data_IF_030378744777
#
_entry.id   IF_030378744777
#
_cell.length_a   1.000
_cell.length_b   1.000
_cell.length_c   1.000
_cell.angle_alpha   90.00
_cell.angle_beta   90.00
_cell.angle_gamma   90.00
#
_symmetry.space_group_name_H-M   'P 1'
#
loop_
_entity.id
_entity.type
_entity.pdbx_description
1 polymer ?
#
# COMPACT_ATOMS: atom_id res chain seq x y z
N UNK A 1 10.32 -3.43 -11.49
CA UNK A 1 9.78 -5.01 -11.00
C UNK A 1 8.54 -5.28 -12.28
N UNK A 2 8.63 -6.43 -13.32
CA UNK A 2 8.21 -6.57 -14.14
C UNK A 2 7.52 -7.90 -13.49
N UNK A 3 6.52 -8.03 -13.59
CA UNK A 3 5.55 -9.70 -12.68
C UNK A 3 4.98 -10.19 -14.08
N UNK A 4 4.93 -9.93 -15.60
CA UNK A 4 4.88 -10.50 -16.39
C UNK A 4 4.81 -12.00 -16.18
N UNK A 5 4.16 -12.99 -16.37
CA UNK A 5 3.84 -14.80 -15.96
C UNK A 5 4.62 -14.93 -14.62
N UNK A 6 4.10 -14.02 -13.68
CA UNK A 6 4.55 -14.72 -12.18
C UNK A 6 3.53 -15.08 -11.80
N UNK A 7 3.46 -16.00 -11.39
CA UNK A 7 2.13 -16.78 -10.93
C UNK A 7 2.56 -17.42 -9.11
N UNK A 8 3.41 -16.76 -8.34
CA UNK A 8 3.74 -17.09 -7.35
C UNK A 8 3.23 -15.69 -6.34
N UNK A 9 3.09 -15.65 -5.49
CA UNK A 9 2.82 -14.47 -4.30
C UNK A 9 4.40 -13.76 -4.29
N UNK A 10 4.03 -12.39 -4.63
CA UNK A 10 5.35 -11.48 -4.77
C UNK A 10 5.03 -10.21 -3.88
N UNK A 11 6.70 -9.75 -3.60
CA UNK A 11 6.85 -8.98 -2.98
C UNK A 11 7.85 -7.73 -3.88
N UNK A 12 7.45 -6.69 -3.38
CA UNK A 12 8.37 -5.76 -4.09
C UNK A 12 8.40 -4.73 -3.51
N UNK A 13 9.37 -4.80 -2.91
CA UNK A 13 10.27 -3.27 -2.32
C UNK A 13 11.39 -2.70 -2.26
N UNK A 14 12.12 -1.44 -2.30
CA UNK A 14 13.33 -1.17 -2.68
C UNK A 14 14.38 -1.49 -1.50
N UNK A 15 13.87 -1.55 -0.64
CA UNK A 15 15.19 -1.61 1.08
C UNK A 15 14.83 -2.92 1.50
N UNK A 16 13.41 -3.37 2.26
CA UNK A 16 13.28 -4.22 3.00
C UNK A 16 12.15 -5.43 2.44
N UNK A 17 12.49 -6.80 1.55
CA UNK A 17 11.53 -7.55 1.04
C UNK A 17 10.93 -8.36 2.30
N UNK A 18 11.27 -8.61 3.94
CA UNK A 18 10.46 -9.01 4.67
C UNK A 18 11.21 -8.66 5.86
N UNK A 19 10.78 -8.32 6.88
CA UNK A 19 11.48 -7.89 8.11
C UNK A 19 10.52 -9.05 9.53
N UNK A 20 11.59 -9.26 10.16
CA UNK A 20 11.43 -10.11 11.36
C UNK A 20 12.04 -8.85 12.45
N UNK A 21 12.43 -7.96 12.53
CA UNK A 21 12.87 -7.09 13.48
C UNK A 21 12.65 -5.83 13.50
N UNK A 22 14.09 -4.99 14.06
CA UNK A 22 13.26 -3.78 14.13
C UNK A 22 14.27 -2.70 13.48
N UNK A 23 13.10 -1.92 12.67
CA UNK A 23 13.56 -0.99 11.56
C UNK A 23 12.98 0.67 12.03
N UNK A 24 13.86 1.58 12.62
CA UNK A 24 13.42 2.72 13.06
C UNK A 24 14.54 3.78 12.50
N UNK A 25 13.97 5.06 12.26
CA UNK A 25 14.38 6.18 11.24
C UNK A 25 15.31 5.99 10.10
N UNK A 26 14.66 5.35 9.03
CA UNK A 26 14.67 4.89 7.96
C UNK A 26 14.35 5.20 6.90
N UNK A 27 14.92 5.59 6.15
CA UNK A 27 14.27 6.62 4.53
C UNK A 27 14.39 5.92 3.35
N UNK A 28 13.77 5.77 2.17
CA UNK A 28 13.16 5.10 1.00
C UNK A 28 12.93 6.36 -0.01
N UNK A 29 13.93 6.71 -1.18
CA UNK A 29 13.72 7.81 -2.28
C UNK A 29 13.37 7.01 -3.23
N UNK A 30 13.50 5.79 -3.39
CA UNK A 30 14.02 4.98 -4.99
C UNK A 30 12.72 5.53 -5.48
N UNK A 31 12.55 5.65 -6.44
CA UNK A 31 11.54 5.29 -7.59
C UNK A 31 11.38 3.47 -8.20
N UNK A 32 10.02 3.37 -7.36
CA UNK A 32 9.74 1.71 -7.64
C UNK A 32 8.14 2.17 -8.86
N UNK A 33 8.52 1.20 -9.45
CA UNK A 33 7.62 0.90 -11.00
C UNK A 33 7.55 -0.62 -10.83
N UNK A 34 6.56 -1.03 -10.75
CA UNK A 34 5.45 -2.14 -10.99
C UNK A 34 4.76 -2.59 -12.05
N UNK A 35 5.30 -3.09 -13.03
CA UNK A 35 4.60 -3.57 -14.69
C UNK A 35 4.13 -4.80 -14.29
N UNK A 36 2.97 -5.02 -14.97
CA UNK A 36 2.72 -6.57 -15.71
C UNK A 36 1.96 -6.34 -17.13
N UNK A 37 2.17 -7.35 -18.30
CA UNK A 37 1.64 -7.42 -19.32
C UNK A 37 0.52 -8.70 -19.26
N UNK A 38 0.37 -9.35 -18.52
CA UNK A 38 -0.25 -10.35 -18.20
C UNK A 38 -1.30 -10.39 -16.67
N UNK A 39 -2.24 -10.82 -16.39
CA UNK A 39 -2.90 -11.31 -15.29
C UNK A 39 -2.25 -11.35 -14.20
N UNK A 40 -2.38 -10.98 -13.37
CA UNK A 40 -1.80 -11.21 -11.63
C UNK A 40 -2.72 -11.81 -10.95
N UNK A 41 -2.69 -13.13 -10.54
CA UNK A 41 -4.22 -14.02 -9.63
C UNK A 41 -3.44 -13.94 -8.59
N UNK A 42 -2.45 -14.12 -8.11
CA UNK A 42 -1.84 -14.52 -6.83
C UNK A 42 -1.26 -13.07 -5.94
N UNK A 43 -1.02 -13.10 -4.65
CA UNK A 43 -1.07 -12.25 -3.91
C UNK A 43 0.15 -11.21 -4.60
N UNK A 44 0.15 -9.79 -4.22
CA UNK A 44 0.88 -8.81 -4.34
C UNK A 44 1.23 -7.83 -3.12
N UNK A 45 2.55 -7.74 -2.96
CA UNK A 45 2.81 -6.88 -1.75
C UNK A 45 4.30 -5.64 -2.18
N UNK A 46 3.04 -4.25 -1.95
CA UNK A 46 4.08 -3.45 -3.20
C UNK A 46 4.15 -2.72 -2.15
N UNK A 47 5.75 -2.06 -2.33
CA UNK A 47 6.03 -0.63 -0.98
C UNK A 47 6.73 0.06 -1.45
N UNK A 48 7.01 1.46 -1.32
CA UNK A 48 8.12 2.00 -1.10
C UNK A 48 9.80 1.81 -0.18
N UNK A 49 9.82 1.00 0.82
CA UNK A 49 10.09 0.85 1.84
C UNK A 49 10.33 -0.80 1.98
N UNK A 50 9.24 -1.23 2.91
CA UNK A 50 8.92 -2.73 2.93
C UNK A 50 7.97 -3.24 2.71
N UNK A 51 8.05 -4.41 1.53
CA UNK A 51 6.50 -4.97 1.27
C UNK A 51 5.71 -6.07 2.66
N UNK A 52 6.81 -6.54 3.40
CA UNK A 52 6.08 -7.45 4.53
C UNK A 52 7.05 -7.28 6.02
N UNK A 53 6.17 -7.20 6.63
CA UNK A 53 6.34 -7.42 8.13
C UNK A 53 5.79 -8.09 8.78
N UNK A 54 6.27 -9.23 9.64
CA UNK A 54 5.98 -10.49 10.44
C UNK A 54 6.13 -10.44 11.68
N UNK A 55 6.87 -9.33 12.39
CA UNK A 55 7.33 -9.18 13.50
C UNK A 55 8.12 -8.04 13.79
N UNK A 56 7.92 -7.55 15.08
CA UNK A 56 9.46 -6.29 15.56
C UNK A 56 8.30 -5.23 15.06
N UNK A 57 9.57 -4.08 14.59
CA UNK A 57 8.40 -2.80 14.76
C UNK A 57 9.49 -2.01 13.44
N UNK A 58 8.96 -1.05 13.20
CA UNK A 58 8.66 0.05 11.98
C UNK A 58 8.58 1.19 12.86
N UNK A 59 9.24 1.92 12.79
CA UNK A 59 9.36 3.17 13.70
C UNK A 59 9.67 4.81 13.03
N UNK A 60 9.00 5.47 12.49
CA UNK A 60 10.07 6.97 12.77
C UNK A 60 10.25 6.97 10.91
N UNK A 61 9.48 5.63 9.84
CA UNK A 61 10.55 5.32 8.86
C UNK A 61 9.20 5.78 7.50
N UNK A 62 9.83 6.96 6.49
CA UNK A 62 9.80 7.29 5.71
C UNK A 62 9.98 6.80 3.87
N UNK A 63 9.21 6.90 3.23
CA UNK A 63 8.89 7.39 1.77
C UNK A 63 8.49 8.70 1.00
N UNK A 64 9.59 8.51 0.32
CA UNK A 64 10.06 9.75 -0.69
C UNK A 64 9.93 10.01 -2.08
N UNK A 65 9.57 9.01 -2.75
CA UNK A 65 9.82 8.62 -3.93
C UNK A 65 8.58 8.12 -4.64
N UNK A 66 8.70 7.72 -5.84
CA UNK A 66 7.62 7.34 -6.33
C UNK A 66 7.26 6.04 -7.14
N UNK A 67 6.11 5.86 -6.36
CA UNK A 67 5.46 4.25 -6.12
C UNK A 67 4.49 4.03 -7.09
N UNK A 68 4.62 3.53 -8.47
CA UNK A 68 4.22 3.16 -9.72
C UNK A 68 3.77 2.02 -9.83
N UNK A 69 2.35 1.49 -9.63
CA UNK A 69 1.86 0.33 -10.29
C UNK A 69 1.20 0.14 -11.46
N UNK A 70 1.43 -0.06 -12.78
CA UNK A 70 1.17 -0.08 -13.62
C UNK A 70 0.66 -1.61 -14.58
N UNK A 71 -0.32 -1.91 -14.85
CA UNK A 71 -1.18 -3.16 -15.61
C UNK A 71 -1.88 -3.05 -16.73
N UNK A 72 -1.44 -4.09 -17.63
CA UNK A 72 -2.55 -3.64 -18.83
C UNK A 72 -3.50 -4.55 -18.91
N UNK A 73 -3.59 -5.42 -18.08
CA UNK A 73 -4.39 -6.80 -18.08
C UNK A 73 -4.90 -6.45 -16.83
N UNK A 74 -6.42 -6.78 -16.79
CA UNK A 74 -7.11 -6.74 -15.29
C UNK A 74 -6.87 -8.12 -14.09
N UNK A 75 -6.10 -7.73 -13.20
CA UNK A 75 -5.44 -8.58 -12.30
C UNK A 75 -6.78 -8.96 -11.13
N UNK A 76 -6.92 -10.21 -10.82
CA UNK A 76 -7.85 -10.44 -9.38
C UNK A 76 -7.20 -10.95 -8.64
N UNK A 77 -6.09 -10.62 -8.56
CA UNK A 77 -4.60 -10.76 -7.24
C UNK A 77 -5.30 -10.40 -5.72
N UNK A 78 -5.24 -10.55 -4.82
CA UNK A 78 -4.84 -9.65 -3.56
C UNK A 78 -3.83 -9.14 -3.65
N UNK A 79 -4.16 -7.79 -3.50
CA UNK A 79 -3.24 -6.48 -3.30
C UNK A 79 -2.99 -5.78 -2.11
N UNK A 80 -1.92 -5.66 -1.80
CA UNK A 80 -1.13 -4.67 -0.65
C UNK A 80 -0.52 -3.57 -1.22
N UNK A 81 -0.87 -2.33 -1.03
CA UNK A 81 0.16 -1.17 -1.43
C UNK A 81 0.67 -0.45 -0.16
N UNK A 82 1.18 -0.09 -0.17
CA UNK A 82 1.96 1.20 0.87
C UNK A 82 3.09 2.20 0.46
N UNK A 83 2.84 2.96 1.00
CA UNK A 83 4.18 3.50 0.65
C UNK A 83 5.32 3.25 1.27
N UNK A 84 5.61 3.09 2.73
CA UNK A 84 6.09 2.63 4.35
C UNK A 84 6.05 1.10 4.20
N UNK A 85 4.62 0.59 3.90
CA UNK A 85 4.47 -0.66 4.70
C UNK A 85 3.03 -1.27 3.21
N UNK A 86 3.75 -2.39 2.93
CA UNK A 86 2.49 -2.89 2.27
C UNK A 86 1.96 -3.91 2.95
N UNK A 87 2.08 -4.59 4.05
CA UNK A 87 1.43 -5.74 4.51
C UNK A 87 2.00 -6.01 5.67
N UNK A 88 1.39 -5.61 7.26
CA UNK A 88 1.80 -6.25 8.45
C UNK A 88 1.03 -7.88 8.81
N UNK A 89 1.37 -8.71 8.80
CA UNK A 89 0.75 -9.62 8.90
C UNK A 89 1.28 -10.99 10.39
N UNK A 90 1.06 -10.26 11.90
CA UNK A 90 1.19 -10.25 12.96
C UNK A 90 0.15 -9.57 13.99
N UNK A 91 -0.56 -9.65 15.20
CA UNK A 91 -0.76 -9.09 15.92
C UNK A 91 0.38 -8.56 17.17
N UNK A 92 1.57 -8.83 17.31
CA UNK A 92 2.78 -8.69 17.98
C UNK A 92 3.63 -7.22 17.34
N UNK A 93 3.63 -6.93 15.98
CA UNK A 93 4.67 -5.73 15.93
C UNK A 93 4.00 -4.33 16.24
N UNK A 94 4.76 -3.45 15.66
CA UNK A 94 4.60 -1.82 16.25
C UNK A 94 5.00 -1.23 14.36
N UNK A 95 3.72 0.01 14.53
CA UNK A 95 3.89 0.51 13.44
C UNK A 95 3.67 2.44 14.22
N UNK A 96 4.44 2.57 14.04
CA UNK A 96 4.48 4.05 14.60
C UNK A 96 5.33 5.08 14.25
N UNK A 97 4.67 6.14 13.65
CA UNK A 97 5.39 7.73 13.19
C UNK A 97 5.78 7.52 11.94
N UNK A 98 5.25 6.62 11.16
CA UNK A 98 6.08 6.92 9.52
C UNK A 98 4.95 7.84 8.89
N UNK A 99 5.65 7.90 7.79
CA UNK A 99 5.16 8.79 6.52
C UNK A 99 5.37 8.78 5.41
N UNK A 100 4.51 9.41 4.68
CA UNK A 100 4.53 9.14 3.21
C UNK A 100 5.04 10.61 2.44
N UNK A 101 5.81 11.34 2.27
CA UNK A 101 6.18 12.64 1.59
C UNK A 101 6.19 12.06 0.00
N UNK A 102 6.24 11.12 -0.59
CA UNK A 102 6.35 11.16 -1.89
C UNK A 102 5.06 10.50 -2.75
N UNK A 103 4.75 9.87 -3.38
CA UNK A 103 3.76 9.71 -4.14
C UNK A 103 2.95 8.10 -4.22
N UNK A 104 2.01 7.69 -4.03
CA UNK A 104 1.65 6.29 -4.42
C UNK A 104 0.81 6.38 -5.59
N UNK A 105 0.87 5.72 -6.81
CA UNK A 105 0.17 6.00 -7.51
C UNK A 105 -0.25 4.78 -8.49
N UNK A 106 -1.55 4.12 -8.18
CA UNK A 106 -1.79 2.81 -8.47
C UNK A 106 -2.75 3.34 -10.68
N UNK A 107 -2.27 2.41 -11.33
CA UNK A 107 -2.73 2.76 -12.49
C UNK A 107 -3.34 1.11 -13.16
N UNK A 108 -3.00 0.70 -12.25
CA UNK A 108 -4.00 -1.31 -12.14
C UNK A 108 -4.74 -1.58 -12.22
N UNK A 109 -5.96 -2.31 -13.41
CA UNK A 109 -6.97 -2.77 -12.94
C UNK A 109 -7.32 -4.08 -12.76
N UNK A 110 -7.55 -3.68 -10.87
CA UNK A 110 -7.63 -4.48 -9.58
C UNK A 110 -9.18 -5.12 -9.92
N UNK A 111 -9.15 -5.88 -9.79
CA UNK A 111 -10.96 -6.61 -9.82
C UNK A 111 -11.19 -7.47 -8.99
N UNK A 112 -9.74 -7.76 -7.71
CA UNK A 112 -9.87 -9.32 -6.59
C UNK A 112 -10.46 -8.49 -5.88
N UNK A 113 -10.99 -9.46 -4.92
CA UNK A 113 -11.96 -8.80 -4.35
C UNK A 113 -11.73 -8.50 -2.46
N UNK A 114 -9.79 -8.11 -2.72
CA UNK A 114 -9.15 -7.63 -1.10
C UNK A 114 -8.37 -6.65 -1.90
N UNK A 115 -8.62 -5.78 -2.17
CA UNK A 115 -6.77 -4.75 -2.32
C UNK A 115 -6.75 -3.45 -1.54
N UNK A 116 -5.87 -3.70 -0.79
CA UNK A 116 -5.63 -2.36 0.46
C UNK A 116 -4.24 -1.66 -0.34
N UNK A 117 -5.11 -0.33 -0.26
CA UNK A 117 -4.26 0.58 -0.91
C UNK A 117 -3.92 1.76 0.71
N UNK A 118 -2.70 2.25 1.14
CA UNK A 118 -2.72 3.24 2.16
C UNK A 118 -1.47 4.29 1.58
N UNK A 119 -1.74 5.11 2.12
CA UNK A 119 -0.73 6.00 1.41
C UNK A 119 1.10 5.69 2.41
N UNK A 120 0.84 5.08 3.53
CA UNK A 120 1.48 5.05 4.58
C UNK A 120 1.79 3.19 4.75
N UNK A 121 0.72 2.48 5.18
CA UNK A 121 0.39 1.29 5.49
C UNK A 121 -0.66 0.68 4.57
N UNK A 122 -0.68 -0.21 3.97
CA UNK A 122 -1.60 -0.80 3.34
C UNK A 122 -2.53 -1.79 3.91
N UNK A 123 -1.90 -2.65 4.34
CA UNK A 123 -2.96 -4.18 5.44
C UNK A 123 -2.17 -4.43 6.52
N UNK A 124 -2.45 -3.54 7.80
CA UNK A 124 -1.55 -3.84 8.96
C UNK A 124 -3.13 -4.71 9.81
N UNK A 125 -2.26 -5.95 10.48
CA UNK A 125 -3.40 -6.35 11.74
C UNK A 125 -2.75 -5.70 12.74
N UNK A 126 -1.93 -4.82 13.24
CA UNK A 126 -1.43 -3.99 14.69
C UNK A 126 -1.82 -3.39 13.95
N UNK A 127 -2.21 -2.14 15.93
CA UNK A 127 -2.30 -1.30 15.61
C UNK A 127 -1.42 0.07 14.95
N UNK A 128 -1.96 1.00 14.04
CA UNK A 128 -1.35 2.08 13.45
C UNK A 128 -1.29 3.27 14.21
N UNK A 129 0.00 3.84 14.71
CA UNK A 129 -0.43 5.23 15.68
C UNK A 129 0.70 6.13 14.95
N UNK A 130 0.39 7.58 14.73
CA UNK A 130 1.11 8.69 14.83
C UNK A 130 1.50 8.65 12.96
N UNK A 131 0.98 8.07 12.40
CA UNK A 131 1.46 7.79 11.07
C UNK A 131 1.09 9.10 10.13
N UNK A 132 1.44 9.60 9.20
CA UNK A 132 0.87 10.65 8.87
C UNK A 132 1.69 10.59 7.18
N UNK A 133 0.46 11.57 6.33
CA UNK A 133 1.39 12.02 4.95
C UNK A 133 1.51 13.54 5.17
N UNK A 134 2.77 13.92 4.42
CA UNK A 134 2.85 15.54 4.03
C UNK A 134 1.46 16.02 2.98
N UNK A 135 1.38 17.59 2.83
CA UNK A 135 0.79 18.10 1.78
C UNK A 135 1.56 17.88 -0.05
N UNK A 136 2.39 17.08 0.27
CA UNK A 136 3.47 17.32 -1.01
C UNK A 136 3.18 15.44 -1.41
N UNK A 137 2.95 15.09 -0.75
CA UNK A 137 2.35 13.61 -0.91
C UNK A 137 1.07 13.11 -1.77
N UNK A 138 0.95 12.42 -2.65
CA UNK A 138 -0.04 12.19 -3.12
C UNK A 138 -0.55 10.66 -3.17
N UNK A 139 -1.44 10.47 -3.58
CA UNK A 139 -2.34 9.38 -3.58
C UNK A 139 -3.47 8.16 -4.50
N UNK A 140 -2.73 8.37 -5.41
CA UNK A 140 -3.87 7.76 -6.40
C UNK A 140 -4.27 6.66 -7.02
N UNK A 141 -5.40 6.41 -7.60
CA UNK A 141 -5.51 4.79 -7.88
C UNK A 141 -6.79 5.21 -9.50
N UNK A 142 -6.44 4.72 -10.10
CA UNK A 142 -7.64 4.60 -10.91
C UNK A 142 -7.68 2.74 -11.69
N UNK A 143 -8.60 3.32 -12.26
CA UNK A 143 -9.33 2.16 -12.48
C UNK A 143 -9.71 0.76 -11.90
N UNK A 144 -9.35 0.67 -10.44
CA UNK A 144 -9.35 -0.29 -9.14
C UNK A 144 -11.11 -0.58 -9.18
N UNK A 145 -11.49 -1.37 -9.16
CA UNK A 145 -12.92 -1.94 -9.06
C UNK A 145 -13.25 -2.26 -7.62
N UNK A 146 -12.38 -3.03 -7.25
CA UNK A 146 -12.79 -3.65 -5.69
C UNK A 146 -11.33 -3.51 -4.58
N UNK A 147 -11.67 -2.14 -4.25
CA UNK A 147 -10.56 -0.96 -3.65
C UNK A 147 -11.21 -0.75 -2.27
N UNK A 148 -10.26 -1.03 -1.10
CA UNK A 148 -10.07 -0.19 0.23
C UNK A 148 -9.17 0.90 0.21
N UNK A 149 -9.16 2.11 0.28
CA UNK A 149 -8.19 3.40 -0.29
C UNK A 149 -8.50 4.36 1.29
N UNK A 150 -6.88 4.10 2.08
CA UNK A 150 -6.99 5.48 2.85
C UNK A 150 -5.57 6.01 2.52
N UNK A 151 -5.59 7.85 3.03
CA UNK A 151 -4.72 8.55 3.02
C UNK A 151 -3.81 7.86 3.82
N UNK A 152 -3.88 7.43 4.81
CA UNK A 152 -2.55 6.49 5.43
C UNK A 152 -2.76 5.23 5.82
N UNK A 153 -3.74 4.29 6.32
CA UNK A 153 -3.97 3.29 6.00
C UNK A 153 -4.92 2.59 4.81
N UNK A 154 -4.66 1.88 4.22
CA UNK A 154 -5.87 0.95 3.43
C UNK A 154 -6.91 0.46 3.71
N UNK A 155 -6.79 -0.40 4.91
CA UNK A 155 -7.64 -1.10 6.01
C UNK A 155 -7.30 -1.36 7.25
N UNK A 156 -7.86 -1.21 8.21
CA UNK A 156 -7.63 -1.05 9.69
C UNK A 156 -8.18 -2.30 10.31
N UNK A 157 -7.50 -3.34 10.34
CA UNK A 157 -8.12 -4.56 11.05
C UNK A 157 -7.72 -4.31 12.69
N UNK A 158 -6.89 -3.30 13.67
CA UNK A 158 -6.75 -3.20 14.22
C UNK A 158 -7.37 -1.23 14.60
N UNK A 159 -6.40 -0.62 15.82
CA UNK A 159 -6.51 0.41 15.92
C UNK A 159 -5.52 1.52 15.65
N UNK A 160 -6.39 2.57 14.45
CA UNK A 160 -5.57 3.45 13.65
C UNK A 160 -5.66 4.86 15.39
N UNK A 161 -4.39 5.46 15.45
CA UNK A 161 -4.75 6.47 16.40
C UNK A 161 -3.53 7.37 15.99
N UNK A 162 -4.25 8.78 16.17
CA UNK A 162 -2.91 9.66 15.98
C UNK A 162 -2.16 10.24 14.73
N UNK A 163 -3.29 9.61 13.44
CA UNK A 163 -2.56 9.60 12.24
C UNK A 163 -3.61 10.69 11.99
N UNK A 164 -2.66 10.93 10.80
CA UNK A 164 -3.19 12.43 9.91
C UNK A 164 -3.09 12.26 8.45
N UNK A 165 -3.76 12.78 7.65
CA UNK A 165 -3.86 12.14 6.39
C UNK A 165 -3.69 14.14 6.05
N UNK A 166 -2.79 14.73 5.18
CA UNK A 166 -2.52 15.80 4.38
C UNK A 166 -2.04 15.78 2.86
N UNK A 167 -1.94 14.45 2.15
CA UNK A 167 -1.83 14.14 0.93
C UNK A 167 -3.13 14.65 0.21
N UNK A 168 -2.74 15.07 -0.98
CA UNK A 168 -3.61 14.68 -2.10
C UNK A 168 -4.45 13.69 -2.52
N UNK A 169 -5.45 12.72 -2.51
CA UNK A 169 -6.15 11.65 -2.20
C UNK A 169 -6.99 11.72 -4.18
N UNK A 170 -6.36 11.15 -4.97
CA UNK A 170 -6.94 11.29 -6.18
C UNK A 170 -7.92 9.50 -6.29
N UNK A 171 -9.30 9.72 -6.93
CA UNK A 171 -9.74 8.31 -7.28
C UNK A 171 -10.80 8.17 -8.60
N UNK A 172 -10.11 7.90 -9.30
CA UNK A 172 -10.89 7.52 -10.52
C UNK A 172 -10.95 6.00 -11.02
N UNK A 173 -12.26 5.42 -10.40
CA UNK A 173 -12.45 3.90 -10.67
C UNK A 173 -13.78 4.07 -11.18
N UNK A 174 -13.92 3.22 -12.50
CA UNK A 174 -15.10 2.66 -13.36
C UNK A 174 -16.03 2.76 -12.09
N UNK A 175 -17.40 3.24 -12.13
CA UNK A 175 -18.59 2.68 -11.98
C UNK A 175 -18.88 1.31 -12.04
N UNK A 176 -19.28 0.20 -11.24
CA UNK A 176 -19.47 -0.99 -11.94
C UNK A 176 -20.80 -1.47 -11.12
N UNK A 177 -21.95 -1.35 -12.02
CA UNK A 177 -23.05 -1.55 -11.44
C UNK A 177 -23.17 -3.48 -10.71
N UNK A 178 -22.30 -4.18 -10.71
CA UNK A 178 -22.56 -5.23 -10.06
C UNK A 178 -22.41 -5.57 -8.38
N UNK A 179 -22.49 -4.49 -8.02
CA UNK A 179 -22.15 -4.69 -6.17
C UNK A 179 -21.04 -4.65 -5.89
N UNK A 180 -20.20 -4.23 -6.61
CA UNK A 180 -18.77 -4.18 -6.22
C UNK A 180 -19.05 -2.81 -5.66
N UNK A 181 -17.97 -2.77 -4.62
CA UNK A 181 -17.68 -1.49 -4.00
C UNK A 181 -16.39 -1.11 -3.62
N UNK A 182 -16.06 0.25 -3.94
CA UNK A 182 -14.74 0.63 -3.72
C UNK A 182 -15.36 1.72 -1.92
N UNK A 183 -14.02 1.41 -1.31
CA UNK A 183 -14.57 2.62 0.21
C UNK A 183 -13.06 2.90 0.07
N UNK A 184 -13.13 4.79 0.36
CA UNK A 184 -12.14 5.43 0.28
C UNK A 184 -12.74 6.86 1.39
N UNK A 185 -11.33 6.72 2.61
CA UNK A 185 -11.32 7.17 3.74
C UNK A 185 -10.18 8.00 3.59
N UNK A 186 -9.70 9.40 4.26
CA UNK A 186 -9.19 10.50 3.97
C UNK A 186 -7.73 9.50 4.88
N UNK A 187 -8.53 8.74 6.29
CA UNK A 187 -6.95 8.34 7.16
C UNK A 187 -7.06 6.95 6.69
N UNK A 188 -8.44 6.32 6.62
CA UNK A 188 -8.74 4.80 6.64
C UNK A 188 -9.92 4.73 5.66
N UNK A 189 -9.05 3.56 4.64
CA UNK A 189 -10.37 3.32 3.80
C UNK A 189 -11.24 1.89 4.23
#
# INVERSE_FOLDING_TARGET
YDLTGITATTNAAPFVYRSWGVINDCSSSVNVTVTSSSAITNEVRISGLMAYMTSGECNRCSYDGTLVWEESSSSSAKAYVGGVIAYVNTEEAVVDGCCLTGTVDLKATVTGDRSWFGGVVGYPLVPVSNCYTTKEAKVNVSNATKLRMGGVVGYAASTVSGCVNNAAITINCPSTDDGTHTYAGGVVG
#
